data_IF_111943229769
#
_entry.id   IF_111943229769
#
_cell.length_a   1.000
_cell.length_b   1.000
_cell.length_c   1.000
_cell.angle_alpha   90.00
_cell.angle_beta   90.00
_cell.angle_gamma   90.00
#
_symmetry.space_group_name_H-M   'P 1'
#
loop_
_entity.id
_entity.type
_entity.pdbx_description
1 polymer ?
#
# COMPACT_ATOMS: atom_id res chain seq x y z
N UNK A 1 15.00 41.71 43.00
CA UNK A 1 14.50 40.67 43.50
C UNK A 1 14.98 39.73 41.79
N UNK A 2 15.27 38.89 41.80
CA UNK A 2 14.81 37.75 40.56
C UNK A 2 15.94 37.35 39.89
N UNK A 3 17.03 36.68 40.10
CA UNK A 3 17.89 35.82 39.56
C UNK A 3 17.56 35.45 38.14
N UNK A 4 17.78 35.46 36.78
CA UNK A 4 17.67 34.55 35.91
C UNK A 4 18.89 33.39 35.25
N UNK A 5 18.79 32.13 35.08
CA UNK A 5 19.45 31.51 35.28
C UNK A 5 20.63 31.35 34.30
N UNK A 6 21.52 31.10 34.51
CA UNK A 6 22.58 30.47 33.10
C UNK A 6 22.78 28.70 33.10
N UNK A 7 22.79 28.43 31.63
CA UNK A 7 23.51 27.70 31.36
C UNK A 7 23.68 27.30 30.05
N UNK A 8 24.83 27.53 29.28
CA UNK A 8 25.15 26.70 27.74
C UNK A 8 26.03 25.80 28.05
N UNK A 9 26.11 25.12 27.32
CA UNK A 9 27.43 23.57 26.74
C UNK A 9 26.48 22.23 27.51
N UNK A 10 26.90 20.97 26.66
CA UNK A 10 28.07 20.48 26.38
C UNK A 10 27.91 19.70 25.16
N UNK A 11 28.78 20.05 24.24
CA UNK A 11 29.97 18.83 23.36
C UNK A 11 30.79 18.71 23.80
N UNK A 12 30.87 17.72 23.75
CA UNK A 12 32.43 16.53 23.45
C UNK A 12 31.88 15.07 23.21
N UNK A 13 32.66 14.90 21.60
CA UNK A 13 33.74 14.10 21.90
C UNK A 13 33.90 12.64 22.39
N UNK A 14 34.06 11.68 21.46
CA UNK A 14 34.97 10.85 21.64
C UNK A 14 35.57 10.20 19.82
N UNK A 15 37.02 10.77 19.78
CA UNK A 15 37.20 9.68 18.26
C UNK A 15 38.34 8.48 18.74
N UNK A 16 38.29 7.23 18.57
CA UNK A 16 39.62 6.46 18.82
C UNK A 16 39.70 5.67 17.84
N UNK A 17 40.86 5.58 17.74
CA UNK A 17 41.99 5.28 16.29
C UNK A 17 41.69 3.20 16.24
N UNK A 18 42.21 2.69 15.14
CA UNK A 18 42.94 1.73 14.73
C UNK A 18 44.06 1.11 15.77
N UNK A 19 43.70 -0.75 16.08
CA UNK A 19 44.92 -0.79 16.11
C UNK A 19 44.97 -2.99 15.10
N UNK A 20 45.83 -2.88 14.97
CA UNK A 20 46.19 -3.88 13.72
C UNK A 20 46.42 -5.17 14.37
N UNK A 21 46.58 -6.50 13.94
CA UNK A 21 47.33 -7.88 13.58
C UNK A 21 46.60 -8.45 14.95
N UNK A 22 46.28 -9.73 14.74
CA UNK A 22 47.22 -11.01 14.61
C UNK A 22 46.50 -12.74 14.20
N UNK A 23 46.73 -13.40 13.85
CA UNK A 23 45.57 -14.28 13.35
C UNK A 23 46.63 -15.53 14.87
N UNK A 24 45.54 -16.28 15.14
CA UNK A 24 45.87 -17.36 16.01
C UNK A 24 44.66 -17.82 15.82
N UNK A 25 44.81 -19.75 15.56
CA UNK A 25 44.13 -20.86 15.06
C UNK A 25 44.01 -21.10 16.88
N UNK A 26 42.56 -21.18 17.22
CA UNK A 26 42.12 -22.59 18.14
C UNK A 26 41.08 -23.35 17.44
N UNK A 27 41.49 -24.29 17.01
CA UNK A 27 40.10 -25.20 16.76
C UNK A 27 39.52 -25.62 18.20
N UNK A 28 38.32 -25.54 18.94
CA UNK A 28 37.22 -25.72 19.32
C UNK A 28 36.42 -26.37 18.66
N UNK A 29 36.22 -27.77 19.15
CA UNK A 29 34.42 -28.03 18.48
C UNK A 29 33.10 -27.56 19.38
N UNK A 30 32.41 -26.64 18.39
CA UNK A 30 30.85 -26.37 19.77
C UNK A 30 30.20 -26.68 18.17
N UNK A 31 29.85 -27.91 17.88
CA UNK A 31 28.44 -28.47 17.38
C UNK A 31 27.60 -29.02 18.48
N UNK A 32 27.02 -28.21 18.55
CA UNK A 32 25.71 -28.95 19.52
C UNK A 32 25.29 -27.78 20.01
N UNK A 33 24.42 -26.57 19.21
CA UNK A 33 23.30 -25.78 19.75
C UNK A 33 22.33 -25.04 18.67
N UNK A 34 21.86 -25.57 17.49
CA UNK A 34 20.86 -24.80 16.50
C UNK A 34 19.59 -25.37 16.84
N UNK A 35 19.42 -26.34 17.05
CA UNK A 35 18.26 -27.43 16.68
C UNK A 35 16.89 -27.09 18.31
N UNK A 36 17.29 -26.15 19.15
CA UNK A 36 16.89 -25.91 20.07
C UNK A 36 16.01 -25.10 19.91
N UNK A 37 16.15 -23.09 19.10
CA UNK A 37 16.16 -22.09 19.44
C UNK A 37 14.95 -22.15 18.38
N UNK A 38 14.58 -23.25 17.80
CA UNK A 38 12.81 -22.49 16.94
C UNK A 38 11.75 -22.81 18.10
N UNK A 39 11.71 -23.95 18.19
CA UNK A 39 10.58 -24.71 18.71
C UNK A 39 10.12 -24.28 20.24
N UNK A 40 11.40 -23.94 21.47
CA UNK A 40 11.54 -22.89 21.93
C UNK A 40 10.36 -21.76 21.76
N UNK A 41 11.28 -21.13 21.35
CA UNK A 41 10.79 -19.63 20.68
C UNK A 41 9.03 -19.79 20.34
N UNK A 42 8.87 -20.89 19.42
CA UNK A 42 7.25 -20.77 18.55
C UNK A 42 6.54 -21.33 19.98
N UNK A 43 6.84 -21.97 21.12
CA UNK A 43 5.63 -22.32 22.37
C UNK A 43 5.68 -21.65 23.46
N UNK A 44 6.88 -20.28 23.58
CA UNK A 44 7.02 -18.86 24.28
C UNK A 44 5.80 -17.97 23.49
N UNK A 45 6.16 -17.97 22.20
CA UNK A 45 5.26 -17.28 21.57
C UNK A 45 3.73 -17.51 21.42
N UNK A 46 3.16 -18.51 21.21
CA UNK A 46 2.10 -19.43 21.51
C UNK A 46 1.75 -19.25 22.82
N UNK A 47 2.17 -19.22 23.91
CA UNK A 47 1.91 -18.89 25.57
C UNK A 47 1.61 -17.35 25.66
N UNK A 48 2.61 -16.37 24.82
CA UNK A 48 2.24 -15.10 24.97
C UNK A 48 1.15 -14.41 23.91
N UNK A 49 0.36 -15.48 23.00
CA UNK A 49 -0.78 -15.10 22.23
C UNK A 49 -1.89 -15.51 23.32
N UNK A 50 -2.10 -16.99 23.74
CA UNK A 50 -2.98 -17.39 24.67
C UNK A 50 -3.24 -16.22 25.49
N UNK A 51 -1.66 -16.12 26.83
CA UNK A 51 -2.61 -14.34 27.58
C UNK A 51 -2.90 -13.22 26.93
N UNK A 52 -2.48 -12.94 25.82
CA UNK A 52 -2.89 -11.96 25.26
C UNK A 52 -4.81 -12.01 25.08
N UNK A 53 -4.71 -12.89 24.30
CA UNK A 53 -6.05 -13.64 23.95
C UNK A 53 -7.15 -13.41 25.23
N UNK A 54 -6.48 -14.08 26.50
CA UNK A 54 -7.68 -13.48 28.02
C UNK A 54 -7.45 -12.56 28.31
N UNK A 55 -6.50 -11.80 27.88
CA UNK A 55 -6.11 -10.40 28.82
C UNK A 55 -7.76 -9.31 27.35
N UNK A 56 -8.35 -9.96 26.70
CA UNK A 56 -9.01 -9.50 25.73
C UNK A 56 -10.30 -8.88 26.85
N UNK A 57 -10.68 -10.19 27.77
CA UNK A 57 -11.92 -9.81 28.61
C UNK A 57 -11.99 -8.81 29.66
N UNK A 58 -10.51 -8.62 30.03
CA UNK A 58 -10.53 -7.51 30.93
C UNK A 58 -11.25 -6.35 31.10
N UNK A 59 -11.43 -5.64 32.15
CA UNK A 59 -12.34 -4.68 32.65
C UNK A 59 -11.66 -3.31 31.75
N UNK A 60 -10.11 -3.29 32.10
CA UNK A 60 -9.34 -2.14 31.66
C UNK A 60 -8.87 -2.06 30.70
N UNK A 61 -9.77 -1.03 29.30
CA UNK A 61 -9.25 -0.84 27.88
C UNK A 61 -7.73 -0.39 27.83
N UNK A 62 -7.01 0.04 28.84
CA UNK A 62 -5.64 0.03 28.32
C UNK A 62 -4.92 -1.37 28.26
N UNK A 63 -5.55 -2.79 29.15
CA UNK A 63 -4.69 -3.39 29.24
C UNK A 63 -4.95 -4.34 27.49
N UNK A 64 -6.71 -3.94 27.33
CA UNK A 64 -6.92 -4.69 26.27
C UNK A 64 -6.62 -4.17 25.23
N UNK A 65 -6.07 -2.73 24.87
CA UNK A 65 -5.06 -2.26 23.63
C UNK A 65 -3.78 -2.54 23.90
N UNK A 66 -3.10 -3.08 24.87
CA UNK A 66 -2.03 -3.78 24.88
C UNK A 66 -1.90 -4.95 24.12
N UNK A 67 -2.75 -5.77 24.46
CA UNK A 67 -3.43 -7.63 24.60
C UNK A 67 -3.48 -7.04 22.83
N UNK A 68 -4.56 -6.21 22.16
CA UNK A 68 -4.43 -6.31 20.89
C UNK A 68 -2.97 -5.60 19.93
N UNK A 69 -2.51 -5.27 20.58
CA UNK A 69 -0.84 -4.80 19.91
C UNK A 69 0.11 -5.48 19.84
N UNK A 70 -0.20 -6.60 21.19
CA UNK A 70 1.00 -7.63 21.13
C UNK A 70 0.35 -8.68 20.28
N UNK A 71 -1.06 -8.99 19.73
CA UNK A 71 -1.71 -10.12 18.70
C UNK A 71 -1.28 -9.70 17.43
N UNK A 72 -1.66 -8.26 16.98
CA UNK A 72 -0.90 -7.82 15.78
C UNK A 72 0.70 -7.97 15.47
N UNK A 73 1.57 -7.49 16.83
CA UNK A 73 3.03 -7.97 16.50
C UNK A 73 3.18 -9.40 16.54
N UNK A 74 2.35 -10.23 16.84
CA UNK A 74 2.97 -11.07 16.78
C UNK A 74 2.27 -11.65 15.48
N UNK A 75 1.27 -11.33 14.90
CA UNK A 75 0.61 -11.67 13.59
C UNK A 75 1.96 -11.10 12.47
N UNK A 76 2.45 -10.33 12.36
CA UNK A 76 3.25 -9.47 11.68
C UNK A 76 4.62 -10.49 11.81
N UNK A 77 5.19 -10.91 13.00
CA UNK A 77 6.28 -11.50 13.06
C UNK A 77 6.33 -13.14 12.72
N UNK A 78 5.43 -13.34 12.33
CA UNK A 78 5.18 -15.04 11.76
C UNK A 78 3.88 -15.07 11.75
N UNK A 79 3.71 -16.11 11.15
CA UNK A 79 2.33 -16.26 10.26
C UNK A 79 1.42 -17.50 11.38
N UNK A 80 0.39 -16.88 12.34
CA UNK A 80 0.30 -17.63 13.20
C UNK A 80 -0.83 -18.66 12.87
N UNK A 81 -0.88 -19.51 12.02
CA UNK A 81 -1.51 -20.30 11.61
C UNK A 81 -2.22 -21.77 12.61
N UNK A 82 -1.59 -21.96 13.58
CA UNK A 82 -1.36 -23.02 14.55
C UNK A 82 -2.72 -22.48 15.41
N UNK A 83 -2.28 -20.84 15.95
CA UNK A 83 -3.09 -20.60 16.74
C UNK A 83 -4.37 -19.60 16.31
N UNK A 84 -4.60 -19.61 14.96
CA UNK A 84 -6.16 -19.01 14.16
C UNK A 84 -6.43 -20.67 13.92
N UNK A 85 -6.34 -21.76 13.63
CA UNK A 85 -7.13 -22.69 13.52
C UNK A 85 -7.62 -23.12 14.76
N UNK A 86 -7.25 -22.99 15.83
CA UNK A 86 -7.87 -23.25 17.31
C UNK A 86 -8.49 -22.20 18.03
N UNK A 87 -8.10 -21.07 17.59
CA UNK A 87 -8.71 -19.86 18.78
C UNK A 87 -9.55 -18.38 17.31
N UNK A 88 -9.56 -18.67 16.11
CA UNK A 88 -10.35 -17.60 15.02
C UNK A 88 -11.37 -17.09 15.48
N UNK A 89 -12.49 -17.96 16.26
CA UNK A 89 -13.62 -17.70 16.03
C UNK A 89 -13.39 -16.51 17.79
N UNK A 90 -12.80 -16.92 18.74
CA UNK A 90 -12.77 -16.51 19.68
C UNK A 90 -11.99 -15.35 19.96
N UNK A 91 -10.81 -15.10 19.30
CA UNK A 91 -10.15 -13.76 18.78
C UNK A 91 -11.23 -12.50 17.81
N UNK A 92 -11.73 -13.31 17.13
CA UNK A 92 -13.15 -12.38 15.94
C UNK A 92 -14.14 -12.24 16.70
N UNK A 93 -14.85 -12.49 18.05
CA UNK A 93 -15.95 -12.69 18.85
C UNK A 93 -14.83 -11.17 19.89
N UNK A 94 -14.02 -11.18 20.20
CA UNK A 94 -13.31 -10.12 20.91
C UNK A 94 -13.23 -8.87 20.50
N UNK A 95 -12.52 -9.06 19.09
CA UNK A 95 -12.58 -8.08 18.15
C UNK A 95 -13.81 -7.25 17.97
N UNK A 96 -15.08 -7.83 17.69
CA UNK A 96 -15.97 -7.36 17.65
C UNK A 96 -16.82 -7.03 18.23
N UNK A 97 -16.24 -7.11 19.25
CA UNK A 97 -16.93 -6.58 20.81
C UNK A 97 -16.18 -5.24 21.16
N UNK A 98 -15.45 -5.30 21.28
CA UNK A 98 -14.84 -3.61 20.62
C UNK A 98 -15.08 -3.02 19.72
N UNK A 99 -15.70 -3.46 18.39
CA UNK A 99 -16.29 -2.70 17.43
C UNK A 99 -17.98 -2.36 17.85
N UNK A 100 -18.79 -3.22 18.40
CA UNK A 100 -20.34 -2.81 18.73
C UNK A 100 -20.26 -1.92 19.34
N UNK A 101 -21.59 -1.27 19.74
CA UNK A 101 -21.60 -0.35 20.83
C UNK A 101 -22.67 -1.03 21.81
N UNK A 102 -21.68 -1.69 22.76
CA UNK A 102 -21.51 -2.42 23.79
C UNK A 102 -21.47 -1.44 25.20
N UNK A 103 -21.48 -2.48 26.57
CA UNK A 103 -21.93 -2.02 27.81
C UNK A 103 -20.41 -1.12 28.05
N UNK A 104 -19.20 -1.47 27.81
CA UNK A 104 -17.95 -1.01 27.62
C UNK A 104 -18.26 -0.10 26.04
N UNK A 105 -17.49 1.01 26.69
CA UNK A 105 -17.12 2.32 25.92
C UNK A 105 -15.80 1.93 25.20
N UNK A 106 -15.75 1.23 24.03
CA UNK A 106 -13.94 1.32 23.50
C UNK A 106 -13.43 2.09 23.02
N UNK A 107 -12.20 2.81 23.30
CA UNK A 107 -11.57 3.80 23.04
C UNK A 107 -11.30 3.83 21.33
N UNK A 108 -11.09 4.99 20.62
CA UNK A 108 -10.86 5.17 19.15
C UNK A 108 -9.75 4.01 18.78
N UNK A 109 -8.54 3.97 19.44
CA UNK A 109 -7.70 3.29 19.70
C UNK A 109 -7.43 1.61 19.80
N UNK A 110 -8.46 1.56 20.87
CA UNK A 110 -9.26 -0.25 20.80
C UNK A 110 -9.85 -0.75 19.14
N UNK A 111 -10.35 0.61 19.23
CA UNK A 111 -11.40 0.04 17.78
C UNK A 111 -10.70 -0.08 16.48
N UNK A 112 -9.16 0.70 16.67
CA UNK A 112 -8.38 0.88 15.49
C UNK A 112 -7.43 -0.42 15.28
N UNK A 113 -7.30 -1.02 16.99
CA UNK A 113 -6.40 -1.74 17.14
C UNK A 113 -7.27 -3.36 16.75
N UNK A 114 -8.32 -3.25 17.21
CA UNK A 114 -9.28 -4.33 16.87
C UNK A 114 -9.47 -4.67 15.16
N UNK A 115 -9.60 -3.41 14.61
CA UNK A 115 -10.30 -3.41 13.05
C UNK A 115 -8.65 -4.21 12.67
N UNK A 116 -8.17 -3.48 12.68
CA UNK A 116 -6.21 -4.16 12.17
C UNK A 116 -6.04 -5.83 12.46
N UNK A 117 -6.55 -5.60 14.03
CA UNK A 117 -6.07 -7.76 14.22
C UNK A 117 -7.40 -8.28 13.09
N UNK A 118 -8.31 -8.15 12.89
CA UNK A 118 -9.22 -8.62 12.40
C UNK A 118 -9.08 -9.20 10.79
N UNK A 119 -8.07 -8.10 10.41
CA UNK A 119 -7.38 -8.03 8.99
C UNK A 119 -6.47 -9.14 8.98
N UNK A 120 -5.45 -8.67 10.17
CA UNK A 120 -4.55 -9.93 10.20
C UNK A 120 -4.42 -11.10 10.45
N UNK A 121 -6.02 -11.77 10.90
CA UNK A 121 -6.61 -12.91 11.05
C UNK A 121 -7.47 -13.40 9.47
N UNK A 122 -8.11 -12.42 8.74
CA UNK A 122 -8.20 -13.01 7.64
C UNK A 122 -7.22 -13.18 6.62
N UNK A 123 -6.28 -11.58 6.86
CA UNK A 123 -4.96 -12.59 5.61
C UNK A 123 -3.91 -13.72 5.93
N UNK A 124 -4.08 -14.16 7.55
CA UNK A 124 -3.37 -15.27 7.85
C UNK A 124 -4.44 -16.52 7.80
N UNK A 125 -5.75 -16.53 8.27
CA UNK A 125 -6.40 -17.72 7.75
C UNK A 125 -6.28 -18.14 6.10
N UNK A 126 -6.68 -17.38 5.13
CA UNK A 126 -6.68 -17.30 3.59
C UNK A 126 -8.11 -17.55 3.67
N UNK A 127 -7.61 -17.66 1.76
CA UNK A 127 -9.21 -18.13 1.01
C UNK A 127 -9.89 -19.49 2.13
N UNK A 128 -11.01 -19.42 2.33
CA UNK A 128 -12.04 -20.58 2.56
C UNK A 128 -13.10 -20.05 3.95
N UNK A 129 -13.86 -21.49 4.48
CA UNK A 129 -15.11 -20.74 5.23
C UNK A 129 -14.76 -20.08 6.64
N UNK A 130 -13.76 -19.91 6.89
CA UNK A 130 -13.13 -19.12 7.95
C UNK A 130 -12.85 -18.18 7.67
N UNK A 131 -12.31 -17.61 6.33
CA UNK A 131 -12.42 -16.15 5.99
C UNK A 131 -13.83 -15.75 5.62
N UNK A 132 -14.74 -16.43 5.06
CA UNK A 132 -16.09 -15.84 4.66
C UNK A 132 -17.14 -15.43 6.08
N UNK A 133 -16.36 -16.66 7.29
CA UNK A 133 -17.61 -16.43 8.48
C UNK A 133 -16.81 -14.64 9.33
N UNK A 134 -15.24 -14.71 8.91
CA UNK A 134 -15.17 -13.18 9.52
C UNK A 134 -15.61 -12.16 8.52
N UNK A 135 -15.93 -12.26 7.19
CA UNK A 135 -16.50 -11.43 6.23
C UNK A 135 -17.75 -11.19 6.94
N UNK A 136 -18.76 -12.46 7.03
CA UNK A 136 -20.05 -12.26 7.23
C UNK A 136 -20.41 -11.37 8.72
N UNK A 137 -19.81 -11.87 9.77
CA UNK A 137 -19.81 -11.05 10.95
C UNK A 137 -18.87 -9.67 11.10
N UNK A 138 -18.60 -9.38 10.66
CA UNK A 138 -17.62 -8.17 10.61
C UNK A 138 -17.82 -6.91 9.93
N UNK A 139 -18.82 -7.54 8.75
CA UNK A 139 -19.56 -6.51 7.73
C UNK A 139 -20.03 -5.35 8.82
N UNK A 140 -21.21 -5.81 9.07
CA UNK A 140 -22.52 -4.90 9.74
C UNK A 140 -21.68 -4.22 11.20
N UNK A 141 -20.49 -4.76 12.03
CA UNK A 141 -20.59 -4.34 13.23
C UNK A 141 -19.13 -2.38 12.33
N UNK A 142 -18.71 -2.89 11.55
CA UNK A 142 -17.37 -2.10 10.60
C UNK A 142 -18.66 -1.15 9.71
N UNK A 143 -19.71 -1.44 9.39
CA UNK A 143 -20.75 -0.11 8.63
C UNK A 143 -21.42 0.84 10.08
N UNK A 144 -21.70 -0.25 11.18
CA UNK A 144 -22.56 0.70 12.69
C UNK A 144 -21.37 1.26 12.88
N UNK A 145 -20.14 1.14 13.27
CA UNK A 145 -18.83 1.61 13.98
C UNK A 145 -18.44 3.50 12.71
N UNK A 146 -18.22 2.89 11.43
CA UNK A 146 -17.81 3.62 10.04
C UNK A 146 -19.39 4.86 10.38
N UNK A 147 -20.36 4.99 10.46
CA UNK A 147 -21.61 5.40 10.64
C UNK A 147 -21.23 6.33 11.72
N UNK A 148 -20.90 6.18 12.96
CA UNK A 148 -20.61 7.00 14.19
C UNK A 148 -20.00 7.93 13.83
N UNK A 149 -20.32 9.23 13.99
CA UNK A 149 -19.46 10.41 14.08
C UNK A 149 -18.67 10.87 15.22
N UNK A 150 -18.44 9.84 15.83
CA UNK A 150 -17.82 9.90 17.09
C UNK A 150 -16.54 10.46 17.74
N UNK A 151 -15.31 9.90 16.67
CA UNK A 151 -14.03 10.16 15.98
C UNK A 151 -13.75 9.34 15.28
N UNK A 152 -13.29 10.53 14.56
CA UNK A 152 -12.78 10.26 13.03
C UNK A 152 -11.46 9.11 12.76
N UNK A 153 -10.26 9.90 13.87
CA UNK A 153 -9.04 9.01 13.79
C UNK A 153 -8.86 7.30 13.70
N UNK A 154 -10.35 6.51 14.25
CA UNK A 154 -10.44 5.25 13.91
C UNK A 154 -11.38 5.05 12.91
N UNK A 155 -11.36 5.98 11.49
CA UNK A 155 -12.01 5.90 10.84
C UNK A 155 -11.21 4.85 9.67
N UNK A 156 -9.98 5.42 9.34
CA UNK A 156 -8.70 4.75 8.48
C UNK A 156 -8.33 3.01 8.89
N UNK A 157 -8.57 2.95 9.94
CA UNK A 157 -8.13 1.33 10.01
C UNK A 157 -9.77 0.54 10.06
N UNK A 158 -11.09 1.13 10.32
CA UNK A 158 -12.19 0.74 10.09
C UNK A 158 -11.61 0.13 8.56
N UNK A 159 -11.59 1.37 7.46
CA UNK A 159 -12.05 1.13 6.54
C UNK A 159 -10.95 0.10 5.35
N UNK A 160 -9.54 0.04 5.68
CA UNK A 160 -8.71 -0.89 5.96
C UNK A 160 -8.95 -1.98 6.02
N UNK A 161 -9.94 -2.70 7.64
CA UNK A 161 -10.24 -3.88 7.59
C UNK A 161 -10.90 -4.52 6.64
N UNK A 162 -11.78 -3.42 6.52
CA UNK A 162 -13.74 -3.83 5.50
C UNK A 162 -12.94 -4.21 4.26
N UNK A 163 -12.04 -3.47 3.80
CA UNK A 163 -11.53 -3.65 2.19
C UNK A 163 -10.39 -5.24 2.58
N UNK A 164 -9.79 -5.73 3.57
CA UNK A 164 -9.10 -6.36 3.49
C UNK A 164 -9.96 -7.99 3.95
N UNK A 165 -11.17 -7.87 4.90
CA UNK A 165 -12.09 -8.85 4.92
C UNK A 165 -12.89 -9.50 3.32
N UNK A 166 -13.23 -8.46 2.68
CA UNK A 166 -13.85 -8.36 1.42
C UNK A 166 -13.12 -8.72 0.77
N UNK A 167 -11.49 -8.64 0.52
CA UNK A 167 -10.87 -8.95 -0.73
C UNK A 167 -10.28 -10.52 -0.28
N UNK A 168 -10.48 -10.87 0.96
CA UNK A 168 -10.23 -12.59 1.25
C UNK A 168 -11.29 -13.62 1.52
N UNK A 169 -12.48 -12.48 1.91
CA UNK A 169 -13.62 -13.59 2.25
C UNK A 169 -14.87 -12.97 1.56
N UNK A 170 -14.73 -11.98 0.63
CA UNK A 170 -16.04 -11.85 -0.41
C UNK A 170 -15.85 -12.53 -1.53
N UNK A 171 -16.88 -13.31 -1.97
CA UNK A 171 -17.23 -14.78 -3.08
C UNK A 171 -17.94 -13.71 -4.17
N UNK A 172 -18.71 -12.64 -4.50
CA UNK A 172 -19.48 -12.20 -5.04
C UNK A 172 -19.05 -11.04 -5.57
N UNK A 173 -19.23 -10.30 -6.72
CA UNK A 173 -18.97 -8.62 -6.80
C UNK A 173 -19.97 -8.18 -6.13
N UNK A 174 -21.60 -8.44 -6.12
CA UNK A 174 -22.18 -7.71 -5.44
C UNK A 174 -21.46 -7.42 -3.78
N UNK A 175 -20.95 -7.94 -3.07
CA UNK A 175 -20.42 -8.42 -1.57
C UNK A 175 -19.42 -6.83 -1.75
N UNK A 176 -18.67 -7.09 -3.23
CA UNK A 176 -17.52 -6.25 -3.00
C UNK A 176 -18.30 -4.93 -2.97
N UNK A 177 -18.97 -4.61 -4.40
CA UNK A 177 -19.72 -3.36 -4.37
C UNK A 177 -20.56 -2.91 -2.87
N UNK A 178 -21.16 -3.77 -2.05
CA UNK A 178 -21.77 -3.64 -0.97
C UNK A 178 -20.90 -2.64 -0.35
N UNK A 179 -19.28 -3.31 -0.32
CA UNK A 179 -18.66 -2.89 1.10
C UNK A 179 -18.05 -1.79 0.48
N UNK A 180 -17.86 -1.35 -0.89
CA UNK A 180 -17.33 -0.25 -1.91
C UNK A 180 -18.34 0.91 -1.46
N UNK A 181 -20.01 0.67 -1.55
CA UNK A 181 -21.05 1.24 -0.96
C UNK A 181 -20.63 2.66 0.14
N UNK A 182 -20.35 0.95 1.25
CA UNK A 182 -20.27 1.31 2.58
C UNK A 182 -19.18 2.78 3.08
N UNK A 183 -18.15 2.61 1.81
CA UNK A 183 -16.63 3.06 2.09
C UNK A 183 -17.04 4.59 1.99
N UNK A 184 -17.91 4.22 0.30
CA UNK A 184 -17.98 5.59 -0.23
C UNK A 184 -19.24 6.54 0.26
N UNK A 185 -19.86 6.13 1.24
CA UNK A 185 -21.14 6.12 2.46
C UNK A 185 -20.29 7.71 3.27
N UNK A 186 -19.00 7.12 3.78
CA UNK A 186 -18.47 8.10 4.28
C UNK A 186 -17.86 9.16 4.14
N UNK A 187 -17.90 9.59 2.98
CA UNK A 187 -17.52 10.85 2.28
C UNK A 187 -18.74 11.02 1.51
N UNK A 188 -20.00 10.43 1.19
CA UNK A 188 -20.99 11.13 1.08
C UNK A 188 -22.06 10.38 1.89
N UNK A 189 -22.61 11.04 2.82
CA UNK A 189 -23.43 10.86 3.65
C UNK A 189 -24.72 11.12 3.06
N UNK A 190 -26.00 10.19 3.42
CA UNK A 190 -26.76 10.52 2.79
C UNK A 190 -27.87 11.29 4.35
N UNK A 191 -27.75 12.53 3.15
CA UNK A 191 -28.14 13.57 4.43
C UNK A 191 -29.62 13.45 4.07
N UNK A 192 -30.42 13.78 5.50
CA UNK A 192 -31.90 13.98 5.43
C UNK A 192 -31.99 15.43 5.37
N UNK A 193 -32.69 15.99 5.17
CA UNK A 193 -33.32 17.12 4.63
C UNK A 193 -32.33 18.31 5.37
N UNK A 194 -32.45 18.44 7.03
CA UNK A 194 -31.71 19.88 7.43
C UNK A 194 -30.63 19.55 8.26
N UNK A 195 -29.52 18.57 7.89
CA UNK A 195 -28.09 18.34 8.09
C UNK A 195 -27.21 19.31 7.06
N UNK A 196 -26.31 19.99 8.08
CA UNK A 196 -25.22 21.07 7.70
C UNK A 196 -24.21 19.67 6.88
N UNK A 197 -24.09 18.97 5.84
CA UNK A 197 -22.60 18.27 6.08
C UNK A 197 -21.35 18.95 6.39
N UNK A 198 -20.66 17.91 7.60
CA UNK A 198 -19.18 18.56 7.27
C UNK A 198 -18.38 17.75 6.16
N UNK A 199 -17.49 19.13 5.84
CA UNK A 199 -16.71 18.48 4.77
C UNK A 199 -15.55 17.49 5.17
N UNK A 200 -15.48 16.31 4.59
CA UNK A 200 -14.25 15.37 4.65
C UNK A 200 -12.70 15.72 4.65
N UNK A 201 -12.19 15.68 6.18
CA UNK A 201 -10.76 16.12 5.58
C UNK A 201 -10.05 15.28 5.05
N UNK A 202 -9.28 15.92 4.13
CA UNK A 202 -8.13 15.19 3.09
C UNK A 202 -7.87 14.15 3.24
N UNK A 203 -7.32 13.98 5.13
CA UNK A 203 -7.27 12.04 5.48
C UNK A 203 -8.03 11.19 4.89
N UNK A 204 -9.30 11.34 5.08
CA UNK A 204 -10.38 10.84 5.67
C UNK A 204 -10.43 10.41 3.89
N UNK A 205 -10.82 11.72 2.99
CA UNK A 205 -11.09 11.34 2.01
C UNK A 205 -10.02 10.44 1.25
N UNK A 206 -8.60 10.60 1.10
CA UNK A 206 -7.72 9.80 0.87
C UNK A 206 -7.71 8.35 1.41
N UNK A 207 -7.97 7.57 3.06
CA UNK A 207 -8.32 6.76 3.34
C UNK A 207 -9.31 6.25 2.93
N UNK A 208 -10.51 6.53 2.79
CA UNK A 208 -11.94 5.78 1.57
C UNK A 208 -11.49 5.52 0.49
N UNK A 209 -10.88 6.71 -0.42
CA UNK A 209 -10.20 6.58 -1.58
C UNK A 209 -9.45 5.07 -2.31
N UNK A 210 -8.31 5.28 -1.24
CA UNK A 210 -6.97 4.23 -1.10
C UNK A 210 -8.07 2.62 -0.95
N UNK A 211 -9.04 2.88 0.15
CA UNK A 211 -9.33 1.71 0.03
C UNK A 211 -10.67 0.62 -0.89
N UNK A 212 -11.58 2.13 -1.08
CA UNK A 212 -12.09 1.84 -2.29
C UNK A 212 -11.53 1.28 -3.24
N UNK A 213 -10.55 2.34 -4.20
CA UNK A 213 -9.28 1.45 -5.28
C UNK A 213 -8.84 0.56 -5.18
N UNK A 214 -8.41 -0.01 -3.85
CA UNK A 214 -8.02 -1.65 -3.44
C UNK A 214 -9.14 -2.82 -3.96
N UNK A 215 -10.06 -2.81 -3.22
CA UNK A 215 -11.37 -3.07 -3.29
C UNK A 215 -12.27 -3.43 -5.38
N UNK A 216 -12.06 -2.13 -5.63
CA UNK A 216 -11.89 -2.09 -7.30
C UNK A 216 -10.90 -2.63 -7.90
N UNK A 217 -9.73 -2.89 -7.43
CA UNK A 217 -8.59 -3.54 -8.41
C UNK A 217 -8.86 -5.19 -8.16
N UNK A 218 -9.96 -5.92 -7.87
CA UNK A 218 -9.78 -6.97 -7.59
C UNK A 218 -11.57 -7.69 -8.35
N UNK A 219 -12.10 -6.67 -9.19
CA UNK A 219 -13.03 -6.38 -10.40
C UNK A 219 -12.77 -6.75 -11.72
N UNK A 220 -13.37 -7.63 -11.91
CA UNK A 220 -12.88 -7.83 -13.80
C UNK A 220 -13.88 -6.48 -14.45
N UNK A 221 -14.99 -6.66 -14.23
CA UNK A 221 -15.68 -5.91 -15.00
C UNK A 221 -16.77 -4.47 -14.52
N UNK A 222 -15.96 -3.70 -15.50
CA UNK A 222 -16.93 -2.07 -14.63
C UNK A 222 -17.69 -1.27 -15.93
N UNK A 223 -19.05 -1.63 -15.79
CA UNK A 223 -20.08 -0.67 -17.03
C UNK A 223 -20.05 0.73 -16.72
N UNK A 224 -18.92 1.68 -17.37
CA UNK A 224 -18.19 2.83 -17.22
C UNK A 224 -19.56 3.72 -17.62
N UNK A 225 -20.39 3.05 -18.61
CA UNK A 225 -21.13 3.41 -19.26
C UNK A 225 -22.82 4.11 -18.13
N UNK A 226 -22.94 3.53 -16.46
CA UNK A 226 -23.68 3.70 -15.80
C UNK A 226 -23.62 5.13 -15.02
N UNK A 227 -24.40 5.43 -14.67
CA UNK A 227 -24.66 7.30 -14.30
C UNK A 227 -23.94 7.06 -12.57
N UNK A 228 -23.63 5.64 -11.98
CA UNK A 228 -23.20 5.47 -10.75
C UNK A 228 -21.54 5.71 -11.14
N UNK A 229 -21.13 5.02 -11.76
CA UNK A 229 -19.64 5.66 -12.45
C UNK A 229 -19.14 6.56 -13.14
N UNK A 230 -20.03 7.19 -13.60
CA UNK A 230 -20.04 8.57 -14.45
C UNK A 230 -19.53 9.62 -12.55
N UNK A 231 -20.70 9.29 -12.30
CA UNK A 231 -20.85 10.08 -10.67
C UNK A 231 -19.87 10.26 -10.32
N UNK A 232 -19.00 9.11 -9.77
CA UNK A 232 -17.99 9.00 -9.05
C UNK A 232 -16.60 9.50 -9.88
N UNK A 233 -16.64 8.72 -10.98
CA UNK A 233 -15.03 9.63 -12.13
C UNK A 233 -15.46 11.19 -11.95
N UNK A 234 -17.04 11.78 -11.96
CA UNK A 234 -16.61 13.31 -12.08
C UNK A 234 -16.03 13.69 -10.68
N UNK A 235 -16.64 12.87 -9.80
CA UNK A 235 -16.02 13.40 -8.46
C UNK A 235 -14.63 13.04 -8.39
N UNK A 236 -14.21 12.02 -8.04
CA UNK A 236 -12.93 11.99 -8.34
C UNK A 236 -11.79 13.08 -9.27
N UNK A 237 -12.20 13.53 -10.40
CA UNK A 237 -11.65 14.26 -10.96
C UNK A 237 -12.02 15.48 -10.74
N UNK A 238 -12.88 16.03 -9.43
CA UNK A 238 -13.04 17.26 -8.61
C UNK A 238 -11.74 17.15 -7.46
N UNK A 239 -11.50 15.66 -7.56
CA UNK A 239 -10.47 15.76 -6.13
C UNK A 239 -9.27 15.80 -6.83
N UNK A 240 -8.63 15.61 -8.02
CA UNK A 240 -7.47 16.24 -8.69
C UNK A 240 -7.67 17.78 -8.27
N UNK A 241 -8.26 18.63 -8.32
CA UNK A 241 -7.73 19.68 -8.30
C UNK A 241 -8.01 20.46 -6.95
N UNK A 242 -7.87 19.72 -5.51
CA UNK A 242 -8.15 19.73 -4.55
C UNK A 242 -6.53 20.66 -4.04
N UNK A 243 -6.17 21.17 -3.33
CA UNK A 243 -4.53 21.52 -2.53
C UNK A 243 -3.80 19.86 -1.80
N UNK A 244 -4.47 19.03 -1.75
CA UNK A 244 -3.98 18.16 -0.83
C UNK A 244 -3.58 17.09 -1.89
N UNK A 245 -1.86 16.97 -1.71
CA UNK A 245 -1.44 15.82 -2.68
C UNK A 245 -2.03 14.66 -2.72
N UNK A 246 -2.11 14.34 -1.20
CA UNK A 246 -2.53 12.53 -1.00
C UNK A 246 -3.17 12.30 -1.11
N UNK A 247 -4.71 13.32 -1.59
CA UNK A 247 -5.85 13.27 -1.84
C UNK A 247 -5.75 13.71 -3.20
N UNK A 248 -5.03 13.84 -4.21
CA UNK A 248 -4.58 14.37 -5.64
C UNK A 248 -4.28 12.63 -6.28
N UNK A 249 -3.15 12.42 -5.21
CA UNK A 249 -2.59 11.29 -5.66
C UNK A 249 -3.47 10.14 -5.59
N UNK A 250 -4.38 9.65 -4.85
CA UNK A 250 -4.99 8.64 -4.39
C UNK A 250 -6.14 8.57 -5.22
N UNK A 251 -6.64 9.98 -5.87
CA UNK A 251 -8.12 10.28 -7.06
C UNK A 251 -7.03 9.86 -8.14
N UNK A 252 -5.38 10.25 -8.57
CA UNK A 252 -5.38 9.34 -9.16
C UNK A 252 -5.17 8.52 -10.13
N UNK A 253 -4.72 7.67 -8.89
CA UNK A 253 -4.56 5.91 -8.80
C UNK A 253 -5.68 5.58 -8.95
N UNK A 254 -7.24 5.78 -8.69
CA UNK A 254 -8.15 5.62 -9.00
C UNK A 254 -8.98 5.92 -10.19
N UNK A 255 -8.47 6.87 -10.70
CA UNK A 255 -8.89 7.06 -11.54
C UNK A 255 -8.35 6.67 -13.15
N UNK A 256 -6.77 6.08 -12.77
CA UNK A 256 -5.97 5.37 -13.58
C UNK A 256 -6.80 3.56 -13.73
N UNK A 257 -6.97 3.13 -12.69
CA UNK A 257 -7.39 2.39 -12.44
C UNK A 257 -8.96 1.74 -13.18
N UNK A 258 -9.95 2.86 -12.57
CA UNK A 258 -11.38 2.66 -13.79
C UNK A 258 -10.75 2.49 -14.85
N UNK A 259 -10.19 3.75 -15.60
CA UNK A 259 -10.16 3.20 -16.67
C UNK A 259 -9.25 2.34 -17.53
N UNK A 260 -8.28 1.57 -16.49
CA UNK A 260 -7.81 0.25 -16.89
C UNK A 260 -8.52 -1.09 -17.02
N UNK A 261 -9.76 -0.74 -15.87
CA UNK A 261 -10.79 -2.00 -15.76
C UNK A 261 -11.70 -2.22 -17.23
N UNK A 262 -12.25 -0.96 -17.44
CA UNK A 262 -12.98 -0.51 -17.98
C UNK A 262 -12.67 -0.12 -19.97
N UNK A 263 -11.35 -0.34 -19.56
CA UNK A 263 -11.01 -0.31 -21.10
C UNK A 263 -10.87 -1.72 -21.66
N UNK A 264 -10.74 -2.87 -20.26
CA UNK A 264 -10.76 -4.22 -21.17
C UNK A 264 -12.38 -4.64 -21.50
N UNK A 265 -13.17 -3.89 -21.03
CA UNK A 265 -14.80 -4.17 -21.50
C UNK A 265 -14.89 -3.89 -22.71
N UNK A 266 -14.08 -3.24 -23.70
CA UNK A 266 -14.03 -2.25 -24.85
C UNK A 266 -13.57 -3.65 -25.81
N UNK A 267 -12.90 -4.41 -25.51
CA UNK A 267 -12.30 -5.64 -26.06
C UNK A 267 -13.52 -6.44 -26.26
N UNK A 268 -14.31 -6.68 -25.28
CA UNK A 268 -15.56 -7.53 -25.46
C UNK A 268 -16.84 -7.36 -25.90
N UNK A 269 -16.79 -6.26 -26.25
CA UNK A 269 -18.19 -5.14 -26.53
C UNK A 269 -18.16 -5.20 -27.74
N UNK A 270 -17.25 -5.43 -28.58
CA UNK A 270 -17.33 -5.11 -30.22
C UNK A 270 -18.03 -6.27 -31.04
N UNK A 271 -18.90 -7.51 -30.22
CA UNK A 271 -19.66 -8.10 -30.97
C UNK A 271 -21.13 -7.83 -30.63
N UNK A 272 -21.80 -7.04 -30.25
CA UNK A 272 -23.25 -6.89 -29.85
C UNK A 272 -23.34 -5.46 -30.28
N UNK A 273 -24.65 -5.11 -31.38
CA UNK A 273 -25.31 -3.95 -31.55
C UNK A 273 -26.42 -3.54 -30.96
N UNK A 274 -26.72 -2.50 -31.49
CA UNK A 274 -28.68 -2.29 -30.91
C UNK A 274 -29.06 -1.67 -29.35
N UNK A 275 -28.20 -0.77 -29.19
CA UNK A 275 -28.85 0.44 -27.72
C UNK A 275 -28.32 1.40 -28.29
N UNK A 276 -28.55 2.04 -29.47
CA UNK A 276 -27.58 3.58 -29.89
C UNK A 276 -27.66 5.06 -29.86
N UNK A 277 -29.19 5.32 -28.99
CA UNK A 277 -28.94 7.04 -28.74
C UNK A 277 -28.64 7.05 -27.01
N UNK A 278 -29.21 6.37 -25.97
CA UNK A 278 -29.01 6.59 -24.21
C UNK A 278 -26.98 6.57 -24.36
N UNK A 279 -26.45 4.95 -24.77
CA UNK A 279 -25.25 4.89 -24.82
C UNK A 279 -24.53 6.23 -25.42
N UNK A 280 -24.96 6.45 -26.77
CA UNK A 280 -24.33 7.20 -27.35
C UNK A 280 -23.61 8.74 -26.35
N UNK A 281 -24.62 9.18 -25.61
CA UNK A 281 -24.87 10.77 -24.81
C UNK A 281 -23.77 10.20 -23.93
N UNK A 282 -23.95 9.29 -22.59
CA UNK A 282 -23.26 8.69 -22.05
C UNK A 282 -21.69 8.18 -22.09
N UNK A 283 -21.46 7.68 -23.52
CA UNK A 283 -20.15 7.98 -23.63
C UNK A 283 -19.65 8.77 -24.40
N UNK A 284 -20.18 10.11 -24.96
CA UNK A 284 -19.66 11.49 -25.30
C UNK A 284 -19.70 11.96 -23.73
N UNK A 285 -20.63 11.63 -22.45
CA UNK A 285 -19.85 11.99 -21.37
C UNK A 285 -18.80 11.92 -20.70
N UNK A 286 -19.01 10.31 -20.81
CA UNK A 286 -17.44 10.18 -20.27
C UNK A 286 -16.25 9.94 -21.21
N UNK A 287 -16.01 10.06 -22.33
CA UNK A 287 -15.07 10.74 -23.43
C UNK A 287 -14.80 12.41 -22.53
N UNK A 288 -15.66 12.76 -22.55
CA UNK A 288 -15.26 14.16 -21.96
C UNK A 288 -15.17 14.27 -20.55
N UNK A 289 -15.04 13.51 -19.90
CA UNK A 289 -14.65 13.41 -18.47
C UNK A 289 -13.27 13.17 -18.42
N UNK A 290 -12.97 11.83 -19.63
CA UNK A 290 -11.50 11.79 -19.48
C UNK A 290 -10.59 12.51 -20.43
N UNK A 291 -11.10 13.30 -21.13
CA UNK A 291 -10.42 14.26 -21.63
C UNK A 291 -9.91 15.46 -20.33
N UNK A 292 -11.17 15.64 -19.86
CA UNK A 292 -10.79 16.83 -18.30
C UNK A 292 -9.83 16.37 -17.53
N UNK A 293 -10.07 14.66 -17.31
CA UNK A 293 -8.85 13.98 -16.25
C UNK A 293 -7.41 14.15 -16.96
N UNK A 294 -7.12 14.22 -18.32
CA UNK A 294 -5.89 13.98 -19.03
C UNK A 294 -5.20 15.45 -19.01
N UNK A 295 -6.21 16.16 -19.07
CA UNK A 295 -6.16 17.86 -19.02
C UNK A 295 -5.51 18.04 -17.49
N UNK A 296 -6.16 17.21 -16.63
CA UNK A 296 -5.28 17.70 -14.86
C UNK A 296 -4.12 16.74 -14.52
N UNK A 297 -4.22 15.67 -15.02
CA UNK A 297 -3.03 14.73 -15.24
C UNK A 297 -1.93 15.21 -15.47
N UNK A 298 -1.62 16.41 -16.84
CA UNK A 298 -1.02 17.10 -17.54
C UNK A 298 -0.22 17.93 -16.36
N UNK A 299 -1.08 18.80 -16.36
CA UNK A 299 -0.87 20.03 -15.28
C UNK A 299 0.02 19.55 -14.35
N UNK A 300 -0.87 18.29 -13.21
CA UNK A 300 0.15 17.60 -11.99
C UNK A 300 1.33 16.80 -12.33
N UNK A 301 1.28 16.99 -13.60
CA UNK A 301 2.63 16.21 -14.03
C UNK A 301 3.97 16.86 -13.94
N UNK A 302 3.78 18.74 -14.49
CA UNK A 302 4.60 19.23 -14.33
C UNK A 302 4.12 20.48 -13.35
N UNK A 303 3.61 20.28 -12.53
CA UNK A 303 3.34 21.26 -11.25
C UNK A 303 4.62 21.68 -10.65
N UNK A 304 5.08 23.41 -10.43
CA UNK A 304 6.23 23.63 -10.31
C UNK A 304 5.94 23.36 -8.85
N UNK A 305 7.34 23.44 -7.90
CA UNK A 305 7.68 23.25 -6.10
C UNK A 305 7.47 24.86 -5.89
N UNK A 306 6.42 24.54 -5.02
CA UNK A 306 6.07 25.90 -3.99
C UNK A 306 6.58 26.45 -2.87
N UNK A 307 7.16 27.31 -2.84
CA UNK A 307 8.03 27.52 -1.19
C UNK A 307 7.55 26.59 -0.15
N UNK A 308 8.03 25.79 0.42
CA UNK A 308 7.62 25.16 1.37
C UNK A 308 7.00 23.58 1.10
N UNK A 309 7.27 23.23 -0.32
CA UNK A 309 6.97 21.86 -0.83
C UNK A 309 7.85 20.63 -0.22
N UNK A 310 7.77 19.71 0.80
CA UNK A 310 8.71 19.12 0.51
C UNK A 310 8.78 18.14 -1.01
N UNK A 311 10.67 18.02 -1.59
CA UNK A 311 10.65 18.10 -2.62
C UNK A 311 10.56 16.14 -3.30
N UNK A 312 10.27 15.75 -2.37
CA UNK A 312 10.40 14.29 -2.41
C UNK A 312 8.93 13.95 -2.51
N UNK A 313 7.86 14.65 -1.97
CA UNK A 313 6.40 14.31 -2.66
C UNK A 313 6.19 15.02 -3.38
N UNK A 314 6.57 16.01 -3.96
CA UNK A 314 6.50 16.01 -5.19
C UNK A 314 6.77 15.62 -6.60
N UNK A 315 7.75 15.04 -6.59
CA UNK A 315 8.41 14.83 -6.92
C UNK A 315 7.54 13.16 -7.45
N UNK A 316 7.18 12.10 -6.64
CA UNK A 316 6.29 10.75 -6.26
C UNK A 316 5.42 11.47 -6.97
N UNK A 317 4.38 13.01 -7.06
CA UNK A 317 3.11 12.99 -7.37
C UNK A 317 2.99 13.34 -9.15
N UNK A 318 4.54 14.23 -9.30
CA UNK A 318 4.92 14.06 -10.37
C UNK A 318 5.10 12.62 -11.67
N UNK A 319 5.98 11.96 -11.09
CA UNK A 319 5.97 10.65 -11.78
C UNK A 319 4.93 9.66 -11.84
N UNK A 320 3.84 9.65 -10.54
CA UNK A 320 2.57 9.60 -10.74
C UNK A 320 1.82 9.60 -11.87
N UNK A 321 1.60 11.17 -12.08
CA UNK A 321 0.70 11.70 -13.24
C UNK A 321 1.56 11.48 -14.45
N UNK A 322 2.52 11.40 -14.41
CA UNK A 322 3.38 10.77 -15.72
C UNK A 322 2.86 9.79 -16.30
N UNK A 323 3.16 8.98 -15.41
CA UNK A 323 2.65 7.50 -15.52
C UNK A 323 1.13 7.25 -15.86
N UNK A 324 0.59 8.26 -15.59
CA UNK A 324 -0.91 7.63 -15.76
C UNK A 324 -0.94 8.58 -16.82
N UNK A 325 -0.30 9.48 -17.63
CA UNK A 325 -0.73 10.31 -18.97
C UNK A 325 -0.23 9.59 -19.70
N UNK A 326 1.46 8.02 -19.53
CA UNK A 326 1.84 7.34 -20.63
C UNK A 326 0.63 6.48 -20.67
N UNK A 327 -0.10 5.89 -19.86
CA UNK A 327 -1.14 4.96 -19.53
C UNK A 327 -2.28 5.56 -20.60
N UNK A 328 -2.69 6.48 -20.50
CA UNK A 328 -4.12 7.49 -21.37
C UNK A 328 -3.41 7.39 -22.90
N UNK A 329 -2.23 7.86 -23.17
CA UNK A 329 -1.87 7.99 -24.72
C UNK A 329 -1.45 6.72 -25.08
N UNK A 330 -0.46 5.87 -24.62
CA UNK A 330 -0.27 4.30 -25.17
C UNK A 330 -0.90 3.27 -24.59
N UNK A 331 -1.28 3.16 -23.32
CA UNK A 331 -2.22 1.71 -22.92
C UNK A 331 -0.95 1.31 -21.76
N UNK A 332 -0.25 1.92 -21.82
CA UNK A 332 0.95 1.53 -20.82
C UNK A 332 0.88 1.69 -19.48
N UNK A 333 0.52 0.03 -18.52
CA UNK A 333 0.56 0.57 -17.13
C UNK A 333 2.38 0.50 -16.73
N UNK A 334 2.53 1.05 -15.44
CA UNK A 334 3.83 1.05 -15.18
C UNK A 334 4.26 -0.01 -14.51
N UNK A 335 5.20 -0.76 -15.18
CA UNK A 335 6.09 -1.81 -14.60
C UNK A 335 6.93 -1.16 -13.34
N UNK A 336 6.84 -1.97 -12.54
CA UNK A 336 7.52 -1.44 -10.72
C UNK A 336 7.96 -3.06 -10.43
N UNK A 337 8.97 -2.90 -9.94
CA UNK A 337 10.13 -3.92 -9.49
C UNK A 337 10.53 -4.06 -8.07
N UNK A 338 9.62 -4.55 -7.40
CA UNK A 338 9.19 -4.46 -5.81
C UNK A 338 10.32 -5.40 -5.05
N UNK A 339 11.62 -5.40 -3.97
CA UNK A 339 12.32 -6.35 -3.43
C UNK A 339 11.78 -7.16 -2.07
N UNK A 340 11.12 -8.63 -2.34
CA UNK A 340 10.41 -9.01 -1.60
C UNK A 340 11.31 -9.84 -1.00
N UNK A 341 11.90 -10.28 0.53
CA UNK A 341 13.04 -11.08 0.77
C UNK A 341 14.39 -11.73 -0.33
N UNK A 342 14.60 -10.74 -0.92
CA UNK A 342 15.94 -10.86 -1.39
C UNK A 342 15.03 -11.44 -3.02
N UNK A 343 14.22 -11.63 -3.45
CA UNK A 343 13.77 -12.02 -4.86
C UNK A 343 12.88 -10.48 -5.31
N UNK A 344 12.27 -10.76 -6.42
CA UNK A 344 11.74 -9.34 -7.19
C UNK A 344 10.37 -9.62 -7.32
N UNK A 345 9.38 -9.11 -6.98
CA UNK A 345 7.90 -9.21 -7.23
C UNK A 345 7.70 -7.87 -8.38
N UNK A 346 7.51 -8.22 -9.67
CA UNK A 346 7.01 -7.45 -10.52
C UNK A 346 5.67 -7.11 -10.97
N UNK A 347 5.02 -5.64 -11.11
CA UNK A 347 3.73 -5.13 -11.08
C UNK A 347 3.61 -4.84 -12.26
N UNK A 348 2.55 -5.24 -13.30
CA UNK A 348 2.61 -4.70 -14.44
C UNK A 348 0.99 -3.94 -14.89
N UNK A 349 0.43 -4.07 -13.63
CA UNK A 349 -1.21 -3.06 -14.10
C UNK A 349 -1.31 -2.26 -12.98
N UNK A 350 -2.27 -1.06 -13.27
CA UNK A 350 -2.71 -0.29 -11.61
C UNK A 350 -3.12 -1.46 -10.49
N UNK A 351 -3.74 -2.28 -11.56
CA UNK A 351 -4.87 -2.91 -9.76
C UNK A 351 -3.59 -3.82 -9.10
N UNK A 352 -2.57 -4.31 -10.08
CA UNK A 352 -1.54 -5.33 -9.28
C UNK A 352 -0.88 -4.25 -8.41
N UNK A 353 -0.27 -2.54 -8.55
CA UNK A 353 0.32 -2.07 -8.26
C UNK A 353 -0.42 -1.27 -6.54
N UNK A 354 -1.43 -1.14 -7.25
CA UNK A 354 -2.65 -0.43 -5.88
C UNK A 354 -2.76 -1.82 -4.77
N UNK A 355 -3.55 -2.93 -5.47
CA UNK A 355 -2.90 -4.21 -4.31
C UNK A 355 -1.86 -4.09 -3.42
N UNK A 356 -0.72 -4.45 -3.99
CA UNK A 356 0.85 -4.01 -3.61
C UNK A 356 0.96 -2.79 -2.41
N UNK A 357 0.60 -2.24 -2.91
CA UNK A 357 1.28 -0.54 -2.34
C UNK A 357 0.00 -0.63 -0.87
N UNK A 358 -1.19 -1.24 -1.05
CA UNK A 358 -2.17 -1.24 -0.25
C UNK A 358 -1.97 -2.42 0.96
N UNK A 359 -1.73 -3.87 0.58
CA UNK A 359 -1.13 -4.91 1.97
C UNK A 359 0.68 -4.20 2.57
N UNK A 360 0.94 -3.65 1.55
CA UNK A 360 2.66 -3.51 2.20
C UNK A 360 2.16 -2.47 3.19
N UNK A 361 0.70 -1.02 3.10
CA UNK A 361 0.78 -0.17 4.06
C UNK A 361 0.30 -0.93 5.34
N UNK A 362 -0.63 -1.43 4.89
CA UNK A 362 -1.59 -2.51 6.02
C UNK A 362 -0.84 -3.28 6.73
N UNK A 363 -0.15 -4.42 6.25
CA UNK A 363 0.72 -5.26 7.10
C UNK A 363 2.20 -4.77 7.85
N UNK A 364 2.57 -3.13 7.14
CA UNK A 364 3.66 -2.24 7.16
C UNK A 364 5.23 -3.51 7.89
N UNK A 365 5.41 -3.51 8.82
CA UNK A 365 6.86 -4.58 8.94
C UNK A 365 6.32 -6.02 8.93
N UNK A 366 5.37 -6.86 8.82
CA UNK A 366 4.96 -7.71 8.29
C UNK A 366 4.64 -7.95 7.32
N UNK A 367 4.70 -6.92 5.88
CA UNK A 367 4.47 -7.93 4.65
C UNK A 367 5.59 -8.23 4.20
N UNK A 368 7.03 -8.12 4.78
CA UNK A 368 7.67 -9.25 4.07
C UNK A 368 7.69 -10.46 4.62
N UNK A 369 7.44 -10.68 5.36
CA UNK A 369 7.62 -12.00 6.30
C UNK A 369 6.09 -12.81 5.66
N UNK A 370 4.61 -12.16 5.54
CA UNK A 370 3.30 -12.82 4.90
C UNK A 370 3.96 -12.68 3.15
N UNK A 371 4.25 -12.01 2.43
CA UNK A 371 4.90 -12.20 1.13
C UNK A 371 6.35 -13.52 0.64
N UNK A 372 6.39 -13.87 2.04
CA UNK A 372 7.52 -15.22 1.57
C UNK A 372 6.66 -16.36 2.60
N UNK A 373 5.70 -16.40 3.30
CA UNK A 373 5.07 -17.66 3.73
C UNK A 373 3.40 -17.59 3.59
N UNK A 374 2.95 -16.52 2.99
CA UNK A 374 1.26 -16.85 2.90
C UNK A 374 0.85 -17.62 1.50
N UNK A 375 0.78 -18.53 1.77
CA UNK A 375 0.07 -18.94 0.34
C UNK A 375 -1.46 -18.21 -0.40
N UNK A 376 -1.99 -17.45 0.61
CA UNK A 376 -2.66 -16.68 -0.29
C UNK A 376 -2.30 -15.92 -1.13
N UNK A 377 -1.37 -14.88 -0.29
CA UNK A 377 -0.73 -13.89 -1.17
C UNK A 377 0.04 -14.68 -2.34
N UNK A 378 1.35 -15.60 -2.04
CA UNK A 378 1.11 -15.73 -3.47
C UNK A 378 0.60 -16.27 -4.51
N UNK A 379 -0.73 -16.80 -4.47
CA UNK A 379 -1.80 -17.23 -5.01
C UNK A 379 -2.20 -15.81 -5.60
N UNK A 380 -2.19 -14.78 -5.25
CA UNK A 380 -2.99 -13.08 -5.53
C UNK A 380 -1.77 -12.73 -6.22
N UNK A 381 -0.44 -12.73 -6.23
CA UNK A 381 0.61 -12.26 -6.66
C UNK A 381 1.11 -12.79 -8.06
N UNK A 382 1.05 -14.53 -8.21
CA UNK A 382 1.73 -15.55 -8.51
C UNK A 382 3.14 -15.39 -8.57
N UNK A 383 3.47 -15.10 -7.09
CA UNK A 383 4.46 -14.94 -6.42
C UNK A 383 4.89 -16.18 -6.06
N UNK A 384 6.44 -16.93 -6.51
CA UNK A 384 7.01 -18.13 -5.67
C UNK A 384 8.11 -17.42 -5.10
N UNK A 385 8.07 -17.17 -3.50
CA UNK A 385 9.25 -16.83 -2.99
C UNK A 385 10.35 -18.09 -2.89
N UNK A 386 11.39 -18.05 -3.52
CA UNK A 386 12.84 -19.01 -3.39
C UNK A 386 13.01 -19.42 -1.94
N UNK A 387 12.20 -20.20 -1.37
CA UNK A 387 12.15 -21.30 -0.49
C UNK A 387 13.99 -20.85 0.18
N UNK A 388 13.96 -20.04 0.98
CA UNK A 388 15.24 -20.30 1.61
C UNK A 388 15.53 -21.60 2.65
N UNK A 389 15.38 -22.93 2.26
CA UNK A 389 15.99 -23.84 3.19
C UNK A 389 17.42 -23.09 3.09
N UNK A 390 18.24 -23.13 4.50
CA UNK A 390 19.38 -23.22 4.63
C UNK A 390 20.62 -23.24 3.82
N UNK A 391 20.24 -22.48 2.65
CA UNK A 391 21.60 -22.69 1.95
C UNK A 391 22.56 -21.10 1.78
N UNK A 392 23.51 -21.68 2.93
CA UNK A 392 24.84 -21.55 2.56
C UNK A 392 25.61 -20.91 1.50
N UNK A 393 24.52 -21.47 0.25
CA UNK A 393 25.25 -21.55 -0.91
C UNK A 393 24.99 -20.09 -2.03
N UNK A 394 24.23 -19.11 -1.76
CA UNK A 394 24.01 -18.14 -2.24
C UNK A 394 24.63 -16.54 -1.34
N UNK A 395 25.36 -17.02 -0.64
CA UNK A 395 26.82 -15.87 -0.52
C UNK A 395 27.53 -16.44 -1.44
N UNK A 396 27.55 -15.27 -2.52
CA UNK A 396 28.90 -15.19 -3.64
C UNK A 396 29.88 -15.33 -2.87
N UNK A 397 30.87 -16.18 -3.63
CA UNK A 397 32.50 -16.49 -2.84
C UNK A 397 33.07 -15.22 -2.80
N UNK A 398 34.06 -15.39 -1.85
CA UNK A 398 34.90 -13.78 -2.15
C UNK A 398 35.62 -13.43 -3.52
N UNK A 399 35.81 -14.94 -4.38
CA UNK A 399 35.87 -14.64 -5.52
C UNK A 399 34.82 -14.50 -6.53
N UNK A 400 33.61 -14.70 -6.79
CA UNK A 400 32.50 -14.19 -7.25
C UNK A 400 32.26 -12.50 -6.76
N UNK A 401 32.30 -11.99 -5.73
CA UNK A 401 32.69 -10.70 -5.00
C UNK A 401 33.43 -10.08 -6.11
N UNK A 402 34.78 -10.51 -6.21
CA UNK A 402 35.47 -9.49 -6.89
C UNK A 402 35.56 -9.62 -8.15
N UNK A 403 34.83 -10.69 -8.74
CA UNK A 403 34.57 -10.90 -10.07
C UNK A 403 33.40 -9.72 -10.70
N UNK A 404 32.30 -9.88 -10.07
CA UNK A 404 31.28 -9.45 -10.31
C UNK A 404 30.77 -7.67 -9.38
N UNK A 405 30.78 -7.43 -8.97
CA UNK A 405 30.95 -6.53 -7.72
C UNK A 405 32.40 -5.47 -7.14
N UNK A 406 33.08 -5.92 -7.92
CA UNK A 406 34.53 -5.03 -7.78
C UNK A 406 34.69 -3.96 -8.61
N UNK A 407 34.85 -2.75 -8.23
CA UNK A 407 35.49 -1.53 -9.04
C UNK A 407 36.30 -2.27 -10.25
N UNK A 408 36.63 -2.95 -10.20
CA UNK A 408 37.52 -3.42 -11.45
C UNK A 408 36.52 -4.70 -12.16
N UNK A 409 35.95 -4.89 -12.00
CA UNK A 409 34.89 -6.51 -12.34
C UNK A 409 34.86 -5.80 -13.96
N UNK A 410 34.82 -7.19 -14.89
CA UNK A 410 34.42 -6.99 -16.28
C UNK A 410 33.17 -6.31 -16.41
N UNK A 411 32.05 -7.10 -15.85
CA UNK A 411 30.92 -5.97 -15.70
C UNK A 411 31.26 -4.38 -15.42
N UNK A 412 31.61 -4.08 -14.34
CA UNK A 412 31.81 -2.07 -14.27
C UNK A 412 32.49 -1.45 -15.57
N UNK A 413 33.37 -2.18 -16.10
CA UNK A 413 34.38 -1.86 -16.84
C UNK A 413 33.51 -1.77 -18.27
N UNK A 414 32.60 -2.85 -17.97
CA UNK A 414 31.76 -3.04 -19.74
C UNK A 414 30.90 -1.75 -19.39
N UNK A 415 30.22 -1.60 -18.55
CA UNK A 415 29.07 -0.62 -18.11
C UNK A 415 30.38 0.94 -18.10
N UNK A 416 31.01 1.37 -17.43
CA UNK A 416 31.62 2.31 -17.97
C UNK A 416 32.07 2.81 -19.23
N UNK A 417 32.73 2.06 -20.10
CA UNK A 417 32.69 2.49 -21.38
C UNK A 417 31.55 2.61 -22.34
N UNK A 418 30.55 1.79 -21.45
CA UNK A 418 29.23 1.76 -22.32
C UNK A 418 28.42 3.56 -21.77
N UNK A 419 28.74 3.95 -20.82
CA UNK A 419 28.46 5.30 -20.17
C UNK A 419 29.28 6.32 -20.87
N UNK A 420 30.28 6.05 -21.15
CA UNK A 420 31.55 6.69 -21.55
C UNK A 420 31.29 7.13 -23.31
N UNK A 421 30.58 6.35 -23.88
CA UNK A 421 30.30 5.98 -25.26
C UNK A 421 29.23 7.18 -25.28
N UNK A 422 28.09 6.70 -24.41
CA UNK A 422 27.15 7.73 -24.23
C UNK A 422 27.16 8.90 -24.17
N UNK A 423 28.38 9.76 -23.01
CA UNK A 423 28.93 11.00 -22.88
C UNK A 423 29.99 11.26 -24.38
N UNK A 424 30.34 10.55 -24.71
CA UNK A 424 30.63 11.31 -26.44
C UNK A 424 29.73 11.35 -27.18
N UNK A 425 28.73 10.55 -27.41
CA UNK A 425 27.48 10.94 -28.55
C UNK A 425 26.76 12.02 -28.02
N UNK A 426 26.71 12.53 -26.25
CA UNK A 426 25.90 13.25 -25.75
C UNK A 426 27.12 14.77 -26.09
N UNK A 427 27.93 14.58 -25.99
CA UNK A 427 28.86 15.85 -26.13
C UNK A 427 28.94 16.53 -27.84
N UNK A 428 28.93 15.64 -28.79
CA UNK A 428 28.71 14.89 -30.36
C UNK A 428 27.54 15.98 -30.78
N UNK A 429 26.88 16.03 -30.02
CA UNK A 429 25.18 16.84 -29.81
C UNK A 429 25.13 18.53 -29.48
N UNK A 430 26.25 18.55 -28.62
CA UNK A 430 26.15 19.82 -28.28
C UNK A 430 26.79 20.58 -28.60
N UNK A 431 28.20 20.44 -29.30
CA UNK A 431 28.67 20.77 -30.61
C UNK A 431 27.98 21.62 -32.22
N UNK A 432 26.30 21.29 -32.12
CA UNK A 432 25.78 21.41 -33.08
C UNK A 432 25.42 23.35 -33.28
N UNK A 433 25.35 24.22 -32.29
CA UNK A 433 24.89 25.52 -31.74
C UNK A 433 25.69 26.66 -31.54
N UNK A 434 26.74 26.80 -32.16
CA UNK A 434 27.12 28.28 -32.63
C UNK A 434 27.82 28.38 -33.40
N UNK A 435 26.85 28.61 -34.47
CA UNK A 435 26.78 29.41 -35.56
C UNK A 435 26.77 31.31 -35.23
N UNK A 436 27.77 31.89 -35.44
CA UNK A 436 27.94 33.08 -35.15
C UNK A 436 27.11 33.80 -36.38
N UNK A 437 26.35 34.85 -35.72
CA UNK A 437 25.33 35.59 -36.79
C UNK A 437 26.79 36.64 -37.23
N UNK A 438 27.09 37.23 -38.89
CA UNK A 438 27.94 37.85 -39.15
C UNK A 438 26.89 38.74 -39.69
N UNK A 439 27.23 40.15 -39.20
CA UNK A 439 26.47 41.37 -39.34
C UNK A 439 26.62 41.54 -41.40
N UNK A 440 25.48 41.83 -41.81
CA UNK A 440 25.32 42.27 -43.09
C UNK A 440 25.69 44.02 -43.21
N UNK A 441 27.06 44.10 -43.93
CA UNK A 441 27.40 45.41 -43.79
C UNK A 441 26.97 45.84 -45.52
N UNK A 442 25.94 46.78 -45.59
CA UNK A 442 25.33 47.30 -46.74
C UNK A 442 26.74 48.02 -47.89
N UNK A 443 26.65 47.85 -49.09
CA UNK A 443 27.09 48.49 -50.09
C UNK A 443 25.99 48.24 -51.15
#
# INVERSE_FOLDING_TARGET
MGKRNSQRKCAAMFDTDDDSSVTSSSTSRSDMMSVYGGEDVQFYQDSVLDQALDALDEKRGSTRENALSSIIDAFNSNIQHDFVEKKFATLLHHCLASLKKGSKKASAKEISLASHAIGCLALTVGCGNNAREIFEESVRPLDESLASKSDVSKVPSLLECLAIITFVGGIDQEETEQSMDIMWRVIHPKLGSNVVAVKPSAQLITSVVSSWSFLLSTMDDLNLNSKNWQNQISYLSGLLDKEDRTVRIAAGEALALIFEIGTTEKFYTDSRSAEESKTQESYICLQGLKGKVINQCRNLSVEAGGKGSAKKDLNNQRNLFRDILEFFEYGYSPETSTKIGGDSLQTSSWSQMIQLNFLKHFLGGGFIKHMQENEFLHDVFDFTPKRKFNNNKQRMSGGEKRLFKSPNSVLNKARTQHLNKQRLQAEGRNFGHYAVGVPEEEA
#
